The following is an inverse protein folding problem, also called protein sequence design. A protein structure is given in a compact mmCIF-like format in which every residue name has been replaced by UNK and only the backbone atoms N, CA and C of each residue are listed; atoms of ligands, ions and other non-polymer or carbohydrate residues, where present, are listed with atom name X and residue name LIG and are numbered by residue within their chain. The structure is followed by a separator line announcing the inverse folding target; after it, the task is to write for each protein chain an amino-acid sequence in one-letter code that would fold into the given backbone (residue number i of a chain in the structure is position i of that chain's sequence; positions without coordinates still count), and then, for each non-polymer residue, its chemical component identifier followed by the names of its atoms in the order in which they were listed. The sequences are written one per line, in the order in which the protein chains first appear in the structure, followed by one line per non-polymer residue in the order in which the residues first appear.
data_IF_170050859964
#
_entry.id   IF_170050859964
#
_cell.length_a   1.000
_cell.length_b   1.000
_cell.length_c   1.000
_cell.angle_alpha   90.00
_cell.angle_beta   90.00
_cell.angle_gamma   90.00
#
_symmetry.space_group_name_H-M   'P 1'
#
loop_
_entity.id
_entity.type
_entity.pdbx_description
1 polymer ?
#
# COMPACT_ATOMS: atom_id res chain seq x y z
N UNK A 1 12.62 46.08 -13.71
CA UNK A 1 12.32 45.48 -13.00
C UNK A 1 10.94 45.13 -12.94
N UNK A 2 9.93 45.35 -13.22
CA UNK A 2 8.59 45.04 -14.00
C UNK A 2 8.46 43.59 -14.97
N UNK A 3 8.90 44.71 -16.03
CA UNK A 3 9.04 43.81 -17.34
C UNK A 3 10.26 42.11 -17.18
N UNK A 4 10.75 42.33 -16.42
CA UNK A 4 11.64 41.39 -15.91
C UNK A 4 11.46 40.20 -14.70
N UNK A 5 10.33 40.95 -14.52
CA UNK A 5 9.59 39.47 -13.19
C UNK A 5 8.39 39.02 -14.32
N UNK A 6 7.67 39.97 -15.06
CA UNK A 6 7.38 39.09 -16.40
C UNK A 6 7.70 38.27 -16.98
N UNK A 7 8.68 38.60 -17.65
CA UNK A 7 10.09 37.73 -18.45
C UNK A 7 10.06 36.22 -17.51
N UNK A 8 10.26 36.43 -16.44
CA UNK A 8 10.98 35.13 -15.45
C UNK A 8 9.09 34.09 -15.04
N UNK A 9 8.30 34.88 -14.92
CA UNK A 9 7.16 34.37 -14.83
C UNK A 9 6.40 33.38 -16.39
N UNK A 10 6.83 34.00 -17.29
CA UNK A 10 6.93 33.71 -18.58
C UNK A 10 7.60 32.42 -18.59
N UNK A 11 8.45 32.20 -18.79
CA UNK A 11 9.80 31.43 -18.61
C UNK A 11 8.94 30.31 -17.68
N UNK A 12 8.78 30.25 -16.44
CA UNK A 12 8.15 29.33 -15.63
C UNK A 12 7.06 28.78 -15.90
N UNK A 13 6.15 29.44 -16.52
CA UNK A 13 5.06 28.94 -17.08
C UNK A 13 5.14 28.17 -18.35
N UNK A 14 5.83 28.72 -19.32
CA UNK A 14 6.32 27.75 -20.31
C UNK A 14 7.09 26.22 -19.47
N UNK A 15 7.99 26.46 -18.57
CA UNK A 15 8.57 25.14 -18.12
C UNK A 15 7.72 24.25 -17.17
N UNK A 16 6.71 25.26 -16.66
CA UNK A 16 5.56 23.69 -15.81
C UNK A 16 4.48 23.39 -17.24
N UNK A 17 4.59 24.12 -18.14
CA UNK A 17 3.83 23.26 -19.43
C UNK A 17 4.34 22.01 -19.97
N UNK A 18 6.02 22.25 -19.76
CA UNK A 18 6.71 21.45 -20.47
C UNK A 18 6.38 20.14 -19.55
N UNK A 19 6.67 20.58 -18.00
CA UNK A 19 6.74 19.58 -17.46
C UNK A 19 5.55 18.68 -17.15
N UNK A 20 4.37 19.16 -17.41
CA UNK A 20 2.95 18.74 -17.20
C UNK A 20 2.59 17.99 -18.01
N UNK A 21 3.35 17.61 -19.62
CA UNK A 21 3.02 17.30 -20.71
C UNK A 21 4.32 16.31 -20.34
N UNK A 22 5.53 16.29 -19.85
CA UNK A 22 6.04 14.87 -19.75
C UNK A 22 5.56 13.61 -18.99
N UNK A 23 5.01 14.72 -17.48
CA UNK A 23 4.07 14.01 -16.94
C UNK A 23 2.64 13.35 -16.96
N UNK A 24 2.14 13.42 -18.06
CA UNK A 24 1.23 12.98 -18.72
C UNK A 24 1.56 12.24 -19.50
N UNK A 25 2.51 12.19 -20.31
CA UNK A 25 3.61 11.36 -21.07
C UNK A 25 3.65 9.60 -20.18
N UNK A 26 4.27 10.20 -19.25
CA UNK A 26 5.24 9.35 -18.27
C UNK A 26 3.51 8.39 -18.04
N UNK A 27 2.69 9.06 -17.57
CA UNK A 27 1.45 8.53 -17.31
C UNK A 27 0.47 7.74 -17.81
N UNK A 28 0.36 8.26 -19.28
CA UNK A 28 -0.03 7.32 -20.12
C UNK A 28 0.92 5.50 -20.73
N UNK A 29 2.02 6.38 -20.74
CA UNK A 29 3.12 4.72 -21.10
C UNK A 29 2.78 3.75 -19.85
N UNK A 30 2.76 4.26 -18.19
CA UNK A 30 2.44 3.22 -17.33
C UNK A 30 1.13 2.61 -17.67
N UNK A 31 0.29 3.63 -18.12
CA UNK A 31 -1.21 2.83 -17.94
C UNK A 31 -1.17 1.91 -18.68
N UNK A 32 -0.46 1.71 -20.53
CA UNK A 32 -0.22 1.25 -21.15
C UNK A 32 0.53 -0.26 -20.81
N UNK A 33 1.78 0.09 -19.97
CA UNK A 33 2.21 -1.15 -19.25
C UNK A 33 1.65 -1.77 -18.75
N UNK A 34 1.06 -0.91 -17.57
CA UNK A 34 -0.27 -1.79 -16.85
C UNK A 34 -1.38 -3.11 -17.57
N UNK A 35 -2.23 -1.83 -18.61
CA UNK A 35 -2.61 -2.84 -19.56
C UNK A 35 -2.47 -4.24 -20.30
N UNK A 36 -1.17 -3.95 -20.34
CA UNK A 36 -0.35 -5.42 -20.95
C UNK A 36 0.10 -6.32 -20.33
N UNK A 37 0.47 -5.38 -18.76
CA UNK A 37 0.67 -6.59 -18.12
C UNK A 37 -0.24 -7.31 -17.64
N UNK A 38 -1.35 -6.85 -17.55
CA UNK A 38 -2.76 -7.78 -16.91
C UNK A 38 -3.31 -8.18 -18.38
N UNK A 39 -3.26 -8.19 -19.43
CA UNK A 39 -3.42 -8.62 -20.26
C UNK A 39 -2.58 -10.33 -20.54
N UNK A 40 -1.45 -9.68 -20.05
CA UNK A 40 -0.61 -11.07 -20.39
C UNK A 40 -0.90 -12.09 -18.85
N UNK A 41 -1.41 -11.39 -17.95
CA UNK A 41 -1.48 -12.41 -16.38
C UNK A 41 -2.95 -12.95 -17.22
N UNK A 42 -3.75 -12.65 -17.54
CA UNK A 42 -4.99 -12.77 -18.04
C UNK A 42 -4.74 -14.37 -18.87
N UNK A 43 -3.66 -14.09 -19.85
CA UNK A 43 -3.40 -15.36 -20.61
C UNK A 43 -2.92 -16.28 -20.39
N UNK A 44 -2.02 -16.04 -18.69
CA UNK A 44 -1.19 -17.04 -18.34
C UNK A 44 -2.39 -17.96 -17.23
N UNK A 45 -3.12 -16.88 -16.73
CA UNK A 45 -4.43 -17.61 -16.06
C UNK A 45 -5.19 -18.51 -16.77
N UNK A 46 -5.37 -18.23 -17.97
CA UNK A 46 -6.84 -18.78 -18.90
C UNK A 46 -5.96 -19.93 -19.29
N UNK A 47 -4.70 -19.90 -19.82
CA UNK A 47 -3.95 -20.92 -19.90
C UNK A 47 -3.60 -22.30 -18.91
N UNK A 48 -3.62 -21.74 -17.76
CA UNK A 48 -3.60 -22.30 -16.43
C UNK A 48 -4.72 -22.88 -15.84
N UNK A 49 -6.21 -22.48 -16.40
CA UNK A 49 -7.84 -22.50 -16.25
C UNK A 49 -8.55 -23.84 -16.77
N UNK A 50 -7.26 -24.08 -18.00
CA UNK A 50 -7.61 -25.10 -18.72
C UNK A 50 -7.04 -26.45 -18.88
N UNK A 51 -6.58 -26.29 -17.55
CA UNK A 51 -5.45 -27.50 -16.75
C UNK A 51 -6.17 -27.81 -15.32
N UNK A 52 -7.47 -26.90 -15.06
CA UNK A 52 -7.59 -27.07 -13.49
C UNK A 52 -8.89 -26.47 -12.87
N UNK A 53 -10.17 -26.27 -13.47
CA UNK A 53 -11.22 -26.15 -12.71
C UNK A 53 -11.41 -26.18 -11.08
N UNK A 54 -10.39 -25.28 -10.25
CA UNK A 54 -10.30 -25.62 -9.13
C UNK A 54 -11.19 -24.40 -8.55
N UNK A 55 -12.30 -24.42 -7.66
CA UNK A 55 -12.91 -23.16 -7.03
C UNK A 55 -11.89 -22.30 -6.67
N UNK A 56 -12.01 -20.96 -6.44
CA UNK A 56 -11.49 -20.14 -5.15
C UNK A 56 -12.07 -21.20 -4.32
N UNK A 57 -11.21 -21.98 -3.59
CA UNK A 57 -12.04 -22.43 -2.27
C UNK A 57 -11.09 -21.44 -1.41
N UNK A 58 -11.66 -21.14 -0.46
CA UNK A 58 -10.91 -20.22 0.79
C UNK A 58 -9.63 -21.54 0.86
N UNK A 59 -8.30 -20.37 1.40
CA UNK A 59 -6.92 -21.33 1.33
C UNK A 59 -6.89 -22.01 2.49
N UNK A 60 -6.72 -23.44 2.36
CA UNK A 60 -7.53 -24.40 3.22
C UNK A 60 -6.02 -25.11 4.25
N UNK A 61 -4.89 -24.82 3.45
CA UNK A 61 -3.37 -24.84 3.89
C UNK A 61 -3.09 -23.30 5.05
N UNK A 62 -2.17 -23.78 6.43
CA UNK A 62 -1.67 -22.53 6.32
C UNK A 62 -0.62 -21.96 5.38
N UNK A 63 -0.10 -22.36 4.78
CA UNK A 63 0.92 -21.75 3.59
C UNK A 63 0.27 -21.13 2.91
N UNK A 64 -0.95 -21.63 2.33
CA UNK A 64 -2.09 -20.80 1.02
C UNK A 64 -2.59 -19.61 1.99
N UNK A 65 -2.72 -19.55 3.44
CA UNK A 65 -2.91 -18.46 4.05
C UNK A 65 -1.98 -17.62 4.75
N UNK A 66 -0.76 -18.07 4.42
CA UNK A 66 0.78 -17.36 5.18
C UNK A 66 1.08 -16.42 3.74
N UNK A 67 0.77 -17.32 2.08
CA UNK A 67 0.75 -17.16 0.96
C UNK A 67 0.04 -15.78 0.57
N UNK A 68 -1.50 -15.70 0.64
CA UNK A 68 -2.76 -14.91 0.60
C UNK A 68 -2.33 -13.68 1.20
N UNK A 69 -1.77 -13.64 2.64
CA UNK A 69 -1.59 -12.26 3.90
C UNK A 69 -0.41 -11.93 2.84
N UNK A 70 0.48 -12.53 2.75
CA UNK A 70 1.56 -12.17 1.91
C UNK A 70 1.54 -11.10 0.43
N UNK A 71 0.91 -11.76 0.16
CA UNK A 71 0.48 -10.91 -1.52
C UNK A 71 -0.68 -9.53 -0.80
N UNK A 72 -1.23 -9.95 -0.29
CA UNK A 72 -1.75 -8.65 0.06
C UNK A 72 -1.57 -7.28 1.03
N UNK A 73 -0.86 -8.00 2.63
CA UNK A 73 -0.60 -7.29 3.23
C UNK A 73 0.96 -7.33 3.67
N UNK A 74 1.63 -5.85 3.50
CA UNK A 74 2.71 -5.52 3.91
C UNK A 74 2.91 -4.50 5.24
N UNK A 75 3.66 -5.15 6.25
CA UNK A 75 3.86 -4.40 7.40
C UNK A 75 4.32 -3.07 7.41
N UNK A 76 4.00 -1.97 7.98
CA UNK A 76 4.45 -0.95 7.80
C UNK A 76 5.27 -0.36 9.02
N UNK A 77 6.45 0.07 9.25
CA UNK A 77 7.48 -0.32 10.66
C UNK A 77 7.67 1.27 11.27
N UNK A 78 6.50 2.11 10.38
CA UNK A 78 6.30 3.55 10.73
C UNK A 78 4.99 3.65 11.42
N UNK A 79 3.95 2.35 11.51
CA UNK A 79 3.21 2.82 11.98
C UNK A 79 3.53 1.85 14.12
N UNK A 80 2.56 2.86 14.70
CA UNK A 80 2.94 3.04 16.59
C UNK A 80 1.63 3.05 16.97
N UNK A 81 1.56 2.16 18.50
CA UNK A 81 0.05 2.45 18.94
C UNK A 81 0.23 4.20 19.78
N UNK A 82 -0.77 4.86 19.79
CA UNK A 82 -1.02 6.28 20.24
C UNK A 82 -2.15 6.13 21.48
N UNK A 83 -1.51 5.96 22.84
CA UNK A 83 -2.53 6.06 24.10
C UNK A 83 -3.14 6.99 23.80
N UNK A 84 -5.04 6.83 23.89
CA UNK A 84 -5.23 8.03 24.64
C UNK A 84 -6.10 7.55 25.94
N UNK A 85 -6.70 8.59 26.05
CA UNK A 85 -7.25 8.90 28.23
C UNK A 85 -8.29 10.36 27.78
N UNK A 86 -9.23 9.64 28.00
CA UNK A 86 -10.70 10.15 28.36
C UNK A 86 -10.75 10.92 29.38
N UNK A 87 -10.49 12.70 29.14
CA UNK A 87 -10.13 12.56 31.26
C UNK A 87 -12.01 12.81 31.82
N UNK A 88 -12.87 12.84 30.94
CA UNK A 88 -14.37 12.89 31.59
C UNK A 88 -14.19 11.30 32.71
N UNK A 89 -13.78 10.33 32.05
CA UNK A 89 -14.58 8.97 32.61
C UNK A 89 -13.20 8.52 32.72
N UNK A 90 -11.91 8.19 32.29
CA UNK A 90 -11.06 8.05 33.00
C UNK A 90 -10.93 6.74 31.99
N UNK A 91 -11.57 6.09 30.66
CA UNK A 91 -11.51 5.29 29.58
C UNK A 91 -10.07 5.57 29.51
N UNK A 92 -9.30 4.35 28.58
CA UNK A 92 -8.44 4.54 28.14
C UNK A 92 -8.24 3.34 27.16
N UNK A 93 -7.22 3.75 25.92
CA UNK A 93 -7.21 2.64 24.62
C UNK A 93 -5.88 3.40 24.10
N UNK A 94 -5.67 2.02 22.90
CA UNK A 94 -4.67 2.60 22.09
C UNK A 94 -5.24 2.93 20.68
N UNK A 95 -4.44 3.81 19.95
CA UNK A 95 -5.31 4.15 18.30
C UNK A 95 -3.80 3.62 17.50
N UNK A 96 -4.38 3.38 16.48
CA UNK A 96 -2.77 3.10 15.50
C UNK A 96 -2.62 4.87 15.09
N UNK A 97 -1.05 5.09 15.05
CA UNK A 97 -0.54 6.39 14.91
C UNK A 97 0.66 5.78 13.34
N UNK A 98 0.78 6.84 12.76
CA UNK A 98 2.21 6.59 12.09
C UNK A 98 2.92 8.15 11.73
N UNK A 99 4.15 8.43 11.31
CA UNK A 99 5.00 9.44 10.79
C UNK A 99 4.24 10.31 9.52
N UNK A 100 4.04 9.24 8.60
CA UNK A 100 3.69 10.14 7.08
C UNK A 100 2.42 10.30 7.06
N UNK A 101 2.05 11.28 6.60
CA UNK A 101 0.64 12.04 5.91
C UNK A 101 0.51 11.95 4.85
N UNK A 102 -0.13 10.57 4.12
CA UNK A 102 -1.00 10.69 2.56
C UNK A 102 -1.48 12.09 2.53
N UNK A 103 -1.85 12.66 1.09
CA UNK A 103 -2.46 14.28 0.74
C UNK A 103 -3.65 13.75 1.15
N UNK A 104 -4.54 13.07 1.24
CA UNK A 104 -5.76 12.64 1.93
C UNK A 104 -6.41 12.15 3.60
N UNK A 105 -5.31 12.13 4.37
CA UNK A 105 -4.76 11.55 5.76
C UNK A 105 -5.97 10.68 5.70
N UNK A 106 -6.15 9.67 4.85
CA UNK A 106 -6.67 8.13 4.76
C UNK A 106 -5.85 6.78 5.57
N UNK A 107 -5.58 6.19 6.38
CA UNK A 107 -5.36 5.45 6.59
C UNK A 107 -6.38 3.99 6.70
N UNK A 108 -6.02 2.80 5.94
CA UNK A 108 -7.00 1.70 6.43
C UNK A 108 -5.65 1.10 7.36
N UNK A 109 -5.87 0.41 8.40
CA UNK A 109 -5.24 -0.29 9.37
C UNK A 109 -5.56 -1.84 9.25
N UNK A 110 -4.91 -2.50 9.16
CA UNK A 110 -5.54 -3.62 9.43
C UNK A 110 -4.95 -4.44 11.03
N UNK A 111 -5.91 -4.64 11.53
CA UNK A 111 -5.64 -4.92 13.17
C UNK A 111 -5.15 -6.44 13.14
N UNK A 112 -4.27 -7.54 13.77
CA UNK A 112 -4.34 -8.65 13.53
C UNK A 112 -4.08 -9.19 15.15
N UNK A 113 -5.02 -9.58 15.63
CA UNK A 113 -5.19 -10.38 16.77
C UNK A 113 -4.75 -11.48 17.40
N UNK A 114 -3.74 -11.97 18.04
CA UNK A 114 -2.80 -12.68 18.48
C UNK A 114 -3.10 -14.15 19.72
N UNK A 115 -4.08 -15.59 19.70
CA UNK A 115 -4.50 -15.53 20.85
C UNK A 115 -3.51 -17.03 21.10
N UNK A 116 -3.76 -17.13 22.34
CA UNK A 116 -2.76 -18.08 23.20
C UNK A 116 -1.86 -18.35 23.39
N UNK A 117 -1.03 -19.48 23.79
CA UNK A 117 -0.17 -19.39 24.71
C UNK A 117 1.57 -19.08 23.82
N UNK A 118 0.80 -18.92 23.04
CA UNK A 118 2.09 -18.93 21.71
C UNK A 118 2.36 -17.34 21.30
N UNK A 119 1.21 -16.63 22.07
CA UNK A 119 1.42 -15.21 21.17
C UNK A 119 2.02 -14.45 21.33
N UNK A 120 3.14 -14.50 21.91
CA UNK A 120 4.89 -13.56 21.62
C UNK A 120 5.34 -14.06 20.74
N UNK A 121 5.95 -15.40 20.10
CA UNK A 121 6.48 -16.06 19.41
C UNK A 121 5.88 -15.74 17.80
N UNK A 122 4.58 -15.61 17.98
CA UNK A 122 3.40 -15.28 16.35
C UNK A 122 3.57 -13.72 16.34
N UNK A 123 4.15 -12.79 17.06
CA UNK A 123 3.92 -11.55 17.04
C UNK A 123 5.43 -10.94 16.72
N UNK A 124 6.08 -12.29 17.14
CA UNK A 124 7.70 -11.90 16.66
C UNK A 124 8.35 -12.39 15.37
N UNK A 125 7.88 -13.58 14.64
CA UNK A 125 7.65 -14.07 13.84
C UNK A 125 7.02 -13.00 12.76
N UNK A 126 5.53 -12.64 13.21
CA UNK A 126 4.80 -11.67 11.89
C UNK A 126 5.74 -10.30 11.52
N UNK A 127 6.27 -9.89 12.93
CA UNK A 127 7.12 -8.41 12.65
C UNK A 127 8.15 -8.47 11.92
N UNK A 128 8.97 -9.78 12.34
CA UNK A 128 10.23 -10.05 11.43
C UNK A 128 9.74 -10.38 9.27
N UNK A 129 8.44 -11.13 9.43
CA UNK A 129 8.30 -11.25 8.00
C UNK A 129 7.49 -9.57 7.50
N UNK A 130 7.22 -8.65 8.70
CA UNK A 130 6.65 -7.39 7.76
C UNK A 130 8.33 -6.74 7.42
N UNK A 131 8.99 -6.87 7.96
CA UNK A 131 10.74 -6.25 8.15
C UNK A 131 11.54 -6.48 6.47
N UNK A 132 11.06 -7.96 6.54
CA UNK A 132 11.98 -8.80 5.37
C UNK A 132 11.31 -8.62 3.75
N UNK A 133 10.43 -7.50 3.81
CA UNK A 133 10.16 -7.06 2.26
C UNK A 133 9.90 -5.58 2.46
N UNK A 134 10.73 -4.32 2.16
CA UNK A 134 11.25 -3.69 1.63
C UNK A 134 11.08 -3.74 -0.11
#
# INVERSE_FOLDING_TARGET
MKDELLSRIHEEEARLASLERETSEARARLEALRRDLATTTAAVDGRARLGGAAATSAPSSPAEKVWLFRRLFHGRGDVFPRLWVNERNGTKGYAPACFTLLEDETYWFLAADFDGDSWADDVAAFAQTCRSRR
#
